data_IF_909476154524
#
_entry.id   IF_909476154524
#
_cell.length_a   1.000
_cell.length_b   1.000
_cell.length_c   1.000
_cell.angle_alpha   90.00
_cell.angle_beta   90.00
_cell.angle_gamma   90.00
#
_symmetry.space_group_name_H-M   'P 1'
#
loop_
_entity.id
_entity.type
_entity.pdbx_description
1 polymer ?
#
# COMPACT_ATOMS: atom_id res chain seq x y z
N UNK A 1 -10.91 -0.32 15.70
CA UNK A 1 -9.40 -0.08 15.20
C UNK A 1 -8.98 1.22 15.63
N UNK A 2 -7.92 1.73 16.21
CA UNK A 2 -7.67 3.32 16.08
C UNK A 2 -7.06 3.63 14.32
N UNK A 3 -7.00 4.39 13.76
CA UNK A 3 -6.64 4.22 12.13
C UNK A 3 -5.22 4.93 12.51
N UNK A 4 -3.86 3.89 12.07
CA UNK A 4 -2.88 4.60 12.39
C UNK A 4 -2.25 6.21 11.64
N UNK A 5 -1.34 6.63 12.49
CA UNK A 5 -1.08 8.70 11.67
C UNK A 5 -0.40 8.12 10.11
N UNK A 6 0.44 7.38 9.63
CA UNK A 6 0.49 7.13 8.44
C UNK A 6 -0.33 7.03 7.56
N UNK A 7 -0.99 6.09 7.51
CA UNK A 7 -2.86 5.83 6.83
C UNK A 7 -3.58 7.37 6.52
N UNK A 8 -3.90 8.01 8.02
CA UNK A 8 -4.72 9.45 8.23
C UNK A 8 -3.76 10.47 7.54
N UNK A 9 -2.54 10.52 7.23
CA UNK A 9 -1.62 11.09 6.84
C UNK A 9 -1.56 11.44 5.22
N UNK A 10 -1.60 10.37 4.62
CA UNK A 10 -1.62 9.83 3.13
C UNK A 10 -3.06 10.40 2.64
N UNK A 11 -4.20 9.46 3.79
CA UNK A 11 -5.59 10.32 3.26
C UNK A 11 -5.69 11.50 3.36
N UNK A 12 -5.12 12.37 3.32
CA UNK A 12 -4.95 13.86 3.05
C UNK A 12 -4.44 14.19 1.91
N UNK A 13 -4.18 13.73 1.32
CA UNK A 13 -3.19 13.95 -0.24
C UNK A 13 -3.79 13.11 -0.92
N UNK A 14 -3.94 14.75 -2.72
CA UNK A 14 -4.60 13.89 -3.80
C UNK A 14 -3.43 13.73 -4.41
N UNK A 15 -3.51 12.65 -4.28
CA UNK A 15 -2.71 11.64 -5.20
C UNK A 15 -3.09 11.87 -7.19
N UNK A 16 -3.98 12.45 -7.34
CA UNK A 16 -4.45 12.88 -8.76
C UNK A 16 -4.73 11.41 -9.60
N UNK A 17 -5.01 10.45 -8.78
CA UNK A 17 -5.56 8.84 -9.44
C UNK A 17 -6.71 8.33 -8.17
N UNK A 18 -7.89 7.48 -8.32
CA UNK A 18 -7.91 6.61 -7.75
C UNK A 18 -7.21 5.70 -6.99
N UNK A 19 -7.33 6.26 -5.54
CA UNK A 19 -6.57 5.60 -4.78
C UNK A 19 -7.66 4.18 -4.43
N UNK A 20 -7.77 3.07 -4.01
CA UNK A 20 -8.17 1.67 -4.08
C UNK A 20 -8.19 1.24 -2.46
N UNK A 21 -7.28 1.85 -1.49
CA UNK A 21 -6.98 1.08 -0.59
C UNK A 21 -5.61 1.35 -0.17
N UNK A 22 -5.19 1.70 1.66
CA UNK A 22 -3.82 2.28 2.13
C UNK A 22 -3.51 0.93 2.87
N UNK A 23 -1.86 0.83 2.65
CA UNK A 23 -1.53 -0.08 3.48
C UNK A 23 -0.21 0.05 4.77
N UNK A 24 -0.21 -0.30 5.62
CA UNK A 24 0.59 -0.54 6.85
C UNK A 24 0.93 -1.54 6.95
N UNK A 25 2.03 -1.20 7.47
CA UNK A 25 3.92 -2.78 7.72
C UNK A 25 3.28 -3.65 6.15
N UNK A 26 3.51 -2.87 5.02
CA UNK A 26 3.64 -3.87 3.86
C UNK A 26 4.62 -4.41 3.61
N UNK A 27 4.41 -5.18 2.80
CA UNK A 27 6.39 -5.80 2.43
C UNK A 27 5.85 -6.33 1.10
N UNK A 28 6.94 -6.59 0.55
CA UNK A 28 6.84 -6.93 -1.15
C UNK A 28 6.92 -8.20 -1.14
N UNK A 29 6.29 -9.77 -1.70
CA UNK A 29 6.18 -10.78 -2.06
C UNK A 29 6.38 -10.96 -3.23
N UNK A 30 7.30 -10.62 -4.26
CA UNK A 30 7.11 -11.03 -5.49
C UNK A 30 6.42 -12.17 -6.17
N UNK A 31 5.14 -11.56 -6.81
CA UNK A 31 4.93 -10.24 -7.30
C UNK A 31 3.71 -9.62 -6.89
N UNK A 32 3.36 -9.79 -5.38
CA UNK A 32 2.04 -9.08 -4.98
C UNK A 32 2.69 -8.31 -3.30
N UNK A 33 2.03 -7.81 -3.00
CA UNK A 33 2.55 -6.74 -1.78
C UNK A 33 1.07 -7.87 -0.80
N UNK A 34 2.08 -8.21 0.49
CA UNK A 34 1.36 -8.13 1.71
C UNK A 34 0.91 -7.03 2.34
N UNK A 35 -0.16 -7.04 3.34
CA UNK A 35 0.08 -5.57 4.66
C UNK A 35 -1.50 -5.47 5.22
N UNK A 36 -1.44 -5.02 5.93
CA UNK A 36 -2.77 -4.39 6.42
C UNK A 36 -3.56 -3.21 6.35
N UNK A 37 -4.57 -3.50 5.68
CA UNK A 37 -5.48 -2.89 4.74
C UNK A 37 -6.52 -1.67 5.60
N UNK A 38 -6.67 -0.31 4.88
CA UNK A 38 -7.35 0.37 5.54
C UNK A 38 -8.11 1.20 4.52
N UNK A 39 -9.36 1.49 4.59
CA UNK A 39 -10.06 2.54 3.23
C UNK A 39 -10.01 1.47 1.89
N UNK A 40 -10.66 0.15 1.92
CA UNK A 40 -11.12 0.00 0.61
C UNK A 40 -12.33 -0.14 0.42
N UNK A 41 -12.21 0.84 -0.87
CA UNK A 41 -13.28 2.22 -1.22
C UNK A 41 -14.07 0.68 -2.30
N UNK A 42 -13.24 -0.49 -2.18
CA UNK A 42 -14.88 -1.29 -3.05
C UNK A 42 -14.88 -2.64 -2.20
N UNK A 43 -14.68 -2.24 -0.69
CA UNK A 43 -15.47 -3.13 0.51
C UNK A 43 -15.31 -4.53 0.54
N UNK A 44 -14.58 -4.73 -0.14
CA UNK A 44 -13.92 -6.48 0.20
C UNK A 44 -13.09 -6.69 1.37
N UNK A 45 -12.65 -5.40 1.84
CA UNK A 45 -11.78 -5.61 3.21
C UNK A 45 -12.27 -4.81 4.21
N UNK A 46 -12.37 -5.62 5.67
CA UNK A 46 -12.56 -4.73 6.72
C UNK A 46 -11.17 -3.93 7.19
N UNK A 47 -11.21 -2.52 7.57
CA UNK A 47 -9.66 -1.94 8.12
C UNK A 47 -9.16 -2.81 8.95
N UNK A 48 -7.75 -2.61 9.38
CA UNK A 48 -7.09 -3.47 9.85
C UNK A 48 -7.01 -4.97 9.60
N UNK A 49 -7.88 -5.55 8.28
CA UNK A 49 -7.23 -6.56 7.90
C UNK A 49 -5.56 -7.33 7.69
N UNK A 50 -5.49 -7.77 7.11
CA UNK A 50 -4.29 -8.58 6.70
C UNK A 50 -4.43 -8.93 5.44
N UNK A 51 -3.94 -8.44 4.18
CA UNK A 51 -4.94 -8.92 2.84
C UNK A 51 -3.12 -9.51 2.43
N UNK A 52 -3.31 -9.81 1.07
CA UNK A 52 -2.05 -10.34 0.13
C UNK A 52 -2.65 -9.75 -1.08
N UNK A 53 -2.11 -8.67 -2.06
CA UNK A 53 -2.91 -8.28 -2.85
C UNK A 53 -2.94 -9.46 -4.01
N UNK A 54 -3.64 -8.72 -5.49
CA UNK A 54 -3.04 -9.40 -6.89
C UNK A 54 -1.45 -9.14 -7.41
N UNK A 55 -1.51 -9.51 -8.11
CA UNK A 55 -0.27 -9.28 -8.93
C UNK A 55 0.17 -7.78 -8.95
N UNK A 56 1.49 -7.43 -8.56
CA UNK A 56 1.66 -6.09 -9.08
C UNK A 56 2.19 -6.17 -10.65
N UNK A 57 1.45 -4.97 -11.31
CA UNK A 57 1.51 -4.68 -12.72
C UNK A 57 2.58 -4.07 -12.63
N UNK A 58 1.97 -2.62 -12.25
CA UNK A 58 2.89 -1.16 -12.20
C UNK A 58 3.29 -1.00 -10.37
N UNK A 59 4.42 0.11 -10.17
CA UNK A 59 4.80 0.82 -9.18
C UNK A 59 5.10 2.15 -9.72
N UNK A 60 4.86 2.82 -8.95
CA UNK A 60 5.18 4.50 -8.95
C UNK A 60 5.18 5.33 -8.11
N UNK A 61 5.91 6.07 -8.14
CA UNK A 61 5.90 7.07 -6.44
C UNK A 61 4.94 8.30 -6.68
N UNK A 62 4.27 9.01 -6.25
CA UNK A 62 3.55 9.85 -6.05
C UNK A 62 3.25 10.78 -4.49
N UNK A 63 4.00 12.31 -4.84
CA UNK A 63 3.88 13.10 -3.71
C UNK A 63 4.35 12.25 -2.36
N UNK A 64 6.18 11.87 -2.48
CA UNK A 64 6.45 11.06 -1.83
C UNK A 64 5.98 9.34 -0.97
N UNK A 65 5.01 8.85 -1.64
CA UNK A 65 4.53 7.65 -1.29
C UNK A 65 4.42 6.65 -2.61
N UNK A 66 4.83 5.49 -2.67
CA UNK A 66 4.52 4.53 -2.92
C UNK A 66 3.53 3.62 -3.60
N UNK A 67 2.83 3.83 -4.59
CA UNK A 67 1.85 3.56 -5.19
C UNK A 67 2.05 2.45 -6.17
N UNK A 68 1.22 1.39 -5.94
CA UNK A 68 1.10 0.19 -6.75
C UNK A 68 -0.32 -0.11 -7.65
N UNK A 69 -0.39 -0.18 -8.48
CA UNK A 69 -0.92 -0.78 -9.50
C UNK A 69 -1.27 -2.36 -9.72
N UNK A 70 -2.16 -2.88 -9.47
CA UNK A 70 -2.58 -4.28 -9.44
C UNK A 70 -3.29 -4.85 -11.02
N UNK A 71 -3.08 -6.33 -11.01
CA UNK A 71 -3.57 -6.86 -12.40
C UNK A 71 -5.11 -6.48 -12.16
N UNK A 72 -5.76 -6.64 -10.89
CA UNK A 72 -7.12 -6.54 -10.63
C UNK A 72 -7.93 -4.95 -10.57
N UNK A 73 -6.78 -4.34 -11.20
CA UNK A 73 -7.09 -2.58 -11.31
C UNK A 73 -7.07 -2.10 -10.23
N UNK A 74 -6.72 -2.55 -9.31
CA UNK A 74 -6.51 -2.04 -7.64
C UNK A 74 -5.56 -1.19 -7.76
N UNK A 75 -5.41 0.05 -7.03
CA UNK A 75 -4.16 1.28 -6.63
C UNK A 75 -4.26 0.90 -5.23
N UNK A 76 -3.43 0.36 -4.41
CA UNK A 76 -3.03 0.41 -3.21
C UNK A 76 -1.71 1.63 -2.75
N UNK A 77 -1.88 2.66 -1.80
CA UNK A 77 -1.00 3.53 -1.16
C UNK A 77 -0.04 2.84 -0.17
N UNK A 78 1.13 2.72 -0.37
CA UNK A 78 2.01 2.27 0.74
C UNK A 78 2.35 3.50 1.55
N UNK A 79 1.85 3.27 3.27
CA UNK A 79 2.22 4.35 4.14
C UNK A 79 3.33 3.80 5.26
N UNK A 80 3.51 2.52 5.45
CA UNK A 80 4.57 2.01 6.41
C UNK A 80 5.17 0.66 5.71
N UNK A 81 6.20 0.56 5.49
CA UNK A 81 7.07 -0.51 5.34
C UNK A 81 7.19 -1.48 6.73
N UNK A 82 6.83 -2.70 6.43
CA UNK A 82 7.15 -3.80 7.62
C UNK A 82 8.33 -3.67 8.47
N UNK A 83 9.33 -3.62 7.23
CA UNK A 83 11.27 -3.52 7.83
C UNK A 83 11.26 -2.13 8.46
N UNK A 84 10.72 -0.93 8.12
CA UNK A 84 10.92 0.10 8.54
C UNK A 84 11.42 0.52 10.03
N UNK A 85 10.73 -0.59 11.17
CA UNK A 85 11.50 -0.97 12.50
C UNK A 85 12.97 -1.64 12.39
N UNK A 86 13.16 -1.57 11.79
CA UNK A 86 14.98 -2.13 11.71
C UNK A 86 15.34 -3.06 10.87
N UNK A 87 14.63 -3.54 9.56
CA UNK A 87 15.72 -3.97 8.32
C UNK A 87 15.47 -2.75 7.18
N UNK A 88 16.57 -2.25 6.99
CA UNK A 88 16.28 -1.56 5.41
C UNK A 88 16.25 -2.54 4.28
N UNK A 89 15.05 -2.60 3.56
CA UNK A 89 14.99 -3.07 2.50
C UNK A 89 15.96 -2.05 1.68
N UNK A 90 17.14 -2.43 1.56
CA UNK A 90 17.91 -2.02 -0.38
C UNK A 90 17.55 -2.75 -1.07
N UNK A 91 17.23 -2.39 -2.17
CA UNK A 91 16.97 -2.94 -3.74
C UNK A 91 15.23 -3.45 -3.86
N UNK A 92 14.00 -2.66 -3.92
CA UNK A 92 13.62 -2.13 -4.88
C UNK A 92 13.44 -1.52 -5.89
N UNK A 93 14.60 -1.52 -6.34
CA UNK A 93 14.68 -1.35 -7.86
C UNK A 93 14.03 -2.23 -8.70
N UNK A 94 12.77 -1.84 -9.52
CA UNK A 94 12.45 -2.62 -10.59
C UNK A 94 13.05 -2.24 -11.81
N UNK A 95 14.05 -3.02 -12.41
CA UNK A 95 14.51 -2.65 -13.91
C UNK A 95 13.50 -3.18 -14.81
#
# INVERSE_FOLDING_TARGET
>A
MGIPRSISDAQKIDFGVPVTGYLCCAEFKPPCLIGIVFTDERGRFRDGGKIRTSRIEKVFVLKEYLVCETLSGSRYVVCHWLYENGATPTDYVLH
#
